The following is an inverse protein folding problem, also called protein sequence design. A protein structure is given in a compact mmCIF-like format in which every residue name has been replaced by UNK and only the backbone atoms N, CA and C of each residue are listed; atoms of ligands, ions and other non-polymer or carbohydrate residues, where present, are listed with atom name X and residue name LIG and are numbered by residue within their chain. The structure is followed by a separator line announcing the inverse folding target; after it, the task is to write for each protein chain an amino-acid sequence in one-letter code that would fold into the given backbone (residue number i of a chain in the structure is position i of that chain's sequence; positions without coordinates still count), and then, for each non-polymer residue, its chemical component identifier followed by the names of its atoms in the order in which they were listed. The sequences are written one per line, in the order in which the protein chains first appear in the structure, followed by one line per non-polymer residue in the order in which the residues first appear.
data_IF_289092517421
#
_entry.id   IF_289092517421
#
_cell.length_a   1.000
_cell.length_b   1.000
_cell.length_c   1.000
_cell.angle_alpha   90.00
_cell.angle_beta   90.00
_cell.angle_gamma   90.00
#
_symmetry.space_group_name_H-M   'P 1'
#
loop_
_entity.id
_entity.type
_entity.pdbx_description
1 polymer ?
#
# COMPACT_ATOMS: atom_id res chain seq x y z
N UNK A 1 -6.60 0.57 12.20
CA UNK A 1 -7.48 0.82 12.14
C UNK A 1 -7.96 2.51 12.10
N UNK A 2 -7.20 2.95 13.25
CA UNK A 2 -6.89 4.63 13.45
C UNK A 2 -6.14 5.18 12.46
N UNK A 3 -5.04 4.95 11.79
CA UNK A 3 -4.50 5.39 10.98
C UNK A 3 -4.57 5.36 9.68
N UNK A 4 -5.36 4.67 8.96
CA UNK A 4 -6.18 4.25 7.92
C UNK A 4 -7.62 5.50 7.48
N UNK A 5 -7.77 5.73 8.99
CA UNK A 5 -9.09 6.48 9.68
C UNK A 5 -8.83 8.09 9.00
N UNK A 6 -7.47 8.36 9.83
CA UNK A 6 -6.92 9.52 9.71
C UNK A 6 -6.15 9.65 8.42
N UNK A 7 -6.00 8.80 7.44
CA UNK A 7 -5.35 9.39 6.24
C UNK A 7 -6.25 9.63 5.51
N UNK A 8 -7.59 8.65 5.47
CA UNK A 8 -8.74 9.13 4.98
C UNK A 8 -9.76 10.35 5.05
N UNK A 9 -9.56 10.77 6.27
CA UNK A 9 -10.10 11.86 6.46
C UNK A 9 -9.30 13.41 6.38
N UNK A 10 -7.92 13.22 5.82
CA UNK A 10 -7.22 14.28 5.99
C UNK A 10 -7.05 14.63 4.17
N UNK A 11 -8.22 13.67 3.35
CA UNK A 11 -7.96 13.90 1.81
C UNK A 11 -7.05 13.11 1.15
N UNK A 12 -6.15 12.75 2.08
CA UNK A 12 -4.38 12.63 0.95
C UNK A 12 -4.94 11.57 0.06
N UNK A 13 -6.13 10.12 -0.41
CA UNK A 13 -6.71 9.73 -1.14
C UNK A 13 -7.37 10.34 -2.27
N UNK A 14 -7.42 11.62 -2.22
CA UNK A 14 -7.53 12.46 -3.13
C UNK A 14 -6.92 13.32 -3.97
N UNK A 15 -5.51 13.62 -3.35
CA UNK A 15 -4.17 13.87 -4.22
C UNK A 15 -2.86 12.78 -4.60
N UNK A 16 -3.51 11.77 -4.57
CA UNK A 16 -2.21 10.31 -4.92
C UNK A 16 -3.19 10.54 -6.48
N UNK A 17 -2.59 9.49 -7.23
CA UNK A 17 -3.23 8.50 -8.75
C UNK A 17 -3.18 6.70 -7.98
N UNK A 18 -3.52 6.60 -8.55
CA UNK A 18 -4.05 5.04 -8.07
C UNK A 18 -2.71 4.28 -7.98
N UNK A 19 -1.81 4.24 -8.33
CA UNK A 19 -0.72 3.60 -8.11
C UNK A 19 0.20 4.31 -7.36
N UNK A 20 0.12 5.19 -6.88
CA UNK A 20 0.59 6.03 -5.41
C UNK A 20 -0.33 5.64 -4.35
N UNK A 21 -1.55 5.49 -4.56
CA UNK A 21 -2.40 5.21 -3.45
C UNK A 21 -2.10 3.67 -3.41
N UNK A 22 -1.46 2.70 -4.19
CA UNK A 22 -1.43 1.52 -4.05
C UNK A 22 -0.02 1.34 -2.98
N UNK A 23 0.90 2.23 -3.60
CA UNK A 23 2.49 2.37 -2.96
C UNK A 23 2.01 1.98 -1.30
N UNK A 24 0.97 3.71 -1.14
CA UNK A 24 0.85 3.48 0.19
C UNK A 24 -0.08 2.76 1.27
N UNK A 25 -1.14 2.56 0.49
CA UNK A 25 -2.15 0.75 1.51
C UNK A 25 -1.11 -0.16 1.21
N UNK A 26 -0.39 -0.51 0.76
CA UNK A 26 0.84 -1.62 0.73
C UNK A 26 1.54 -0.78 1.99
N UNK A 27 2.56 0.43 1.98
CA UNK A 27 3.36 0.75 2.83
C UNK A 27 2.59 0.66 4.47
N UNK A 28 1.26 0.85 4.87
CA UNK A 28 0.47 0.81 6.01
C UNK A 28 0.36 -0.70 6.46
N UNK A 29 0.28 -1.45 5.34
CA UNK A 29 0.09 -3.08 5.86
C UNK A 29 1.30 -3.81 5.66
N UNK A 30 2.38 -3.99 4.74
CA UNK A 30 3.47 -4.85 4.61
C UNK A 30 4.44 -4.21 5.85
N UNK A 31 5.20 -5.76 6.19
CA UNK A 31 6.36 -5.39 6.78
C UNK A 31 7.53 -6.31 6.50
N UNK A 32 8.43 -5.29 6.32
CA UNK A 32 9.68 -5.87 5.24
C UNK A 32 10.72 -6.67 6.78
N UNK A 33 11.02 -7.63 6.22
CA UNK A 33 12.60 -8.73 6.69
C UNK A 33 13.75 -7.73 6.49
N UNK A 34 14.60 -8.03 7.98
CA UNK A 34 15.72 -7.53 7.93
C UNK A 34 16.59 -8.23 6.68
N UNK A 35 16.88 -8.80 6.43
CA UNK A 35 17.57 -9.94 5.62
C UNK A 35 16.67 -9.96 4.45
N UNK A 36 16.39 -9.16 3.67
CA UNK A 36 15.68 -8.99 1.83
C UNK A 36 15.78 -7.31 1.63
N UNK A 37 16.16 -7.46 0.56
CA UNK A 37 16.72 -6.55 -0.39
C UNK A 37 15.30 -6.14 -1.36
N UNK A 38 15.23 -4.97 -1.13
CA UNK A 38 14.04 -4.15 -1.64
C UNK A 38 15.04 -2.77 -2.62
N UNK A 39 14.26 -2.46 -3.87
CA UNK A 39 14.92 -1.69 -4.60
C UNK A 39 13.95 -0.16 -4.47
N UNK A 40 14.99 0.47 -4.27
CA UNK A 40 14.54 1.60 -3.71
C UNK A 40 13.73 2.21 -4.86
N UNK A 41 12.34 3.45 -4.58
CA UNK A 41 11.79 3.48 -5.61
C UNK A 41 12.43 5.33 -6.20
N UNK A 42 12.14 5.44 -7.12
CA UNK A 42 12.93 7.35 -7.51
C UNK A 42 11.87 8.11 -6.72
N UNK A 43 12.60 9.13 -6.31
CA UNK A 43 11.83 10.31 -6.26
C UNK A 43 11.44 11.24 -6.74
N UNK A 44 11.30 10.61 -8.30
CA UNK A 44 10.30 11.26 -8.75
C UNK A 44 8.70 10.60 -9.07
N UNK A 45 8.94 9.55 -8.50
CA UNK A 45 7.70 8.56 -8.88
C UNK A 45 7.14 8.68 -7.34
N UNK A 46 8.02 9.00 -5.90
CA UNK A 46 7.08 9.22 -4.93
C UNK A 46 7.27 10.68 -5.03
N UNK A 47 5.70 11.34 -4.49
CA UNK A 47 5.15 12.22 -4.85
C UNK A 47 5.10 12.85 -3.35
N UNK A 48 5.31 14.23 -3.40
CA UNK A 48 5.39 15.02 -2.67
C UNK A 48 4.39 14.71 -1.64
N UNK A 49 3.06 14.63 -1.68
CA UNK A 49 1.85 14.17 -1.15
C UNK A 49 2.79 12.91 -0.32
N UNK A 50 3.13 12.03 -0.55
CA UNK A 50 3.41 10.79 -0.01
C UNK A 50 4.84 11.30 0.94
N UNK A 51 5.48 12.00 0.97
CA UNK A 51 6.63 12.07 1.83
C UNK A 51 6.27 13.26 2.53
N UNK A 52 5.26 14.01 2.65
CA UNK A 52 4.37 14.89 3.87
C UNK A 52 3.92 14.17 5.13
N UNK A 53 3.20 12.95 4.10
CA UNK A 53 2.60 12.05 4.61
C UNK A 53 3.19 11.31 5.88
N UNK A 54 4.47 10.65 5.13
CA UNK A 54 5.51 10.11 6.45
C UNK A 54 5.72 11.00 7.75
N UNK A 55 5.97 12.25 7.19
CA UNK A 55 6.42 13.08 8.11
C UNK A 55 4.97 12.99 8.75
N UNK A 56 3.86 13.12 8.99
CA UNK A 56 2.65 13.63 9.68
C UNK A 56 2.69 12.13 10.35
N UNK A 57 2.82 10.89 10.05
CA UNK A 57 2.57 9.42 10.73
C UNK A 57 3.82 9.88 11.98
N UNK A 58 4.93 9.97 11.36
CA UNK A 58 6.24 9.96 12.11
C UNK A 58 5.63 11.26 13.46
N UNK A 59 4.83 12.19 13.28
CA UNK A 59 4.86 13.29 14.11
C UNK A 59 4.28 12.89 14.81
N UNK A 60 3.05 12.10 14.30
CA UNK A 60 1.93 11.73 15.36
C UNK A 60 2.62 9.83 16.42
N UNK A 61 3.19 9.62 15.81
CA UNK A 61 3.51 8.75 16.39
C UNK A 61 4.77 9.43 17.82
N UNK A 62 5.73 10.23 17.44
CA UNK A 62 6.62 10.82 18.27
C UNK A 62 5.55 11.79 19.56
N UNK A 63 3.94 12.09 18.70
CA UNK A 63 3.38 12.64 20.10
C UNK A 63 2.51 11.42 21.09
N UNK A 64 2.11 10.09 20.50
CA UNK A 64 2.13 9.47 21.14
C UNK A 64 2.71 8.51 22.43
N UNK A 65 4.24 8.42 21.85
CA UNK A 65 5.27 7.98 22.92
C UNK A 65 5.76 9.13 24.22
N UNK A 66 5.30 10.71 23.66
CA UNK A 66 5.43 11.77 24.52
C UNK A 66 4.60 11.70 25.74
N UNK A 67 3.33 11.09 25.15
CA UNK A 67 2.66 11.37 25.85
C UNK A 67 2.03 9.88 27.03
N UNK A 68 3.29 9.05 26.90
CA UNK A 68 3.34 7.69 27.30
C UNK A 68 2.24 6.73 26.79
N UNK A 69 1.43 6.88 25.76
CA UNK A 69 0.40 6.20 25.21
C UNK A 69 1.09 5.40 24.36
N UNK A 70 0.83 3.88 24.67
CA UNK A 70 1.21 3.09 23.91
C UNK A 70 1.20 3.31 22.08
N UNK A 71 2.61 3.38 21.55
CA UNK A 71 2.07 3.06 19.71
C UNK A 71 1.45 2.79 19.39
N UNK A 72 0.26 2.87 18.86
CA UNK A 72 -0.51 2.03 18.37
C UNK A 72 -0.57 2.37 16.95
N UNK A 73 0.10 3.43 16.55
CA UNK A 73 0.34 4.07 14.90
C UNK A 73 1.34 3.35 14.51
N UNK A 74 1.93 2.36 13.28
CA UNK A 74 2.93 2.05 12.79
C UNK A 74 3.40 2.60 11.65
N UNK A 75 4.78 2.66 11.85
CA UNK A 75 5.44 3.60 10.36
C UNK A 75 5.34 2.87 9.25
N UNK A 76 4.95 3.71 8.05
CA UNK A 76 5.14 3.36 7.09
C UNK A 76 5.91 2.84 6.81
N UNK A 77 5.95 1.24 5.82
CA UNK A 77 7.25 0.44 5.30
C UNK A 77 6.73 0.83 4.11
N UNK A 78 7.73 1.36 3.20
CA UNK A 78 7.62 1.81 1.93
C UNK A 78 8.85 1.16 0.91
N UNK A 79 9.07 -0.26 1.76
CA UNK A 79 10.38 -0.98 1.27
C UNK A 79 9.41 -1.73 -0.02
N UNK A 80 8.64 -2.31 -0.01
CA UNK A 80 8.14 -2.96 -1.56
C UNK A 80 7.13 -1.84 -2.36
N UNK A 81 7.56 -0.82 -2.40
CA UNK A 81 6.97 0.78 -3.42
C UNK A 81 7.29 0.27 -4.82
N UNK A 82 8.93 -0.23 -5.21
CA UNK A 82 9.28 -0.20 -6.33
C UNK A 82 8.39 -1.48 -7.09
N UNK A 83 8.78 -2.93 -6.25
CA UNK A 83 7.32 -3.70 -6.78
C UNK A 83 5.82 -3.51 -7.42
N UNK A 84 5.09 -2.78 -5.65
CA UNK A 84 3.61 -1.97 -6.53
C UNK A 84 3.65 -1.27 -7.07
N UNK A 85 4.70 -0.34 -7.35
CA UNK A 85 4.66 0.55 -8.78
C UNK A 85 4.77 -0.48 -9.70
N UNK A 86 5.95 -1.26 -10.28
CA UNK A 86 6.08 -1.66 -11.36
C UNK A 86 4.79 -2.81 -11.49
N UNK A 87 4.08 -3.70 -10.22
CA UNK A 87 2.84 -4.53 -10.48
C UNK A 87 1.81 -3.74 -10.69
N UNK A 88 1.24 -2.39 -10.11
CA UNK A 88 0.42 -2.05 -10.53
C UNK A 88 0.06 -0.99 -11.82
N UNK A 89 1.27 -0.96 -12.41
CA UNK A 89 1.16 -0.52 -14.09
C UNK A 89 1.40 -1.70 -14.90
N UNK A 90 1.30 -2.89 -14.52
CA UNK A 90 1.19 -4.00 -15.62
C UNK A 90 2.35 -4.98 -15.66
N UNK A 91 3.11 -5.09 -15.38
CA UNK A 91 4.37 -5.83 -15.31
C UNK A 91 4.04 -6.91 -15.10
N UNK A 92 5.11 -8.06 -15.24
CA UNK A 92 4.84 -9.39 -15.66
C UNK A 92 5.44 -9.72 -14.33
N UNK A 93 4.68 -10.78 -13.32
CA UNK A 93 4.90 -11.69 -11.89
C UNK A 93 6.18 -11.88 -11.85
N UNK A 94 6.86 -12.80 -13.02
CA UNK A 94 8.27 -13.20 -12.63
C UNK A 94 9.19 -11.90 -13.35
N UNK A 95 9.02 -10.79 -13.59
CA UNK A 95 9.94 -9.46 -13.66
C UNK A 95 10.16 -8.90 -11.80
N UNK A 96 9.08 -9.08 -11.11
CA UNK A 96 9.10 -8.18 -10.00
C UNK A 96 10.64 -9.11 -9.28
N UNK A 97 10.87 -9.79 -9.82
CA UNK A 97 12.67 -9.89 -8.93
C UNK A 97 13.45 -9.19 -9.29
N UNK A 98 13.59 -8.05 -10.18
CA UNK A 98 13.93 -7.31 -10.60
C UNK A 98 14.19 -5.61 -9.45
N UNK A 99 13.03 -6.35 -8.69
CA UNK A 99 13.12 -4.96 -7.58
C UNK A 99 13.17 -5.43 -5.84
N UNK A 100 12.49 -6.83 -6.17
CA UNK A 100 13.38 -7.73 -4.40
C UNK A 100 13.84 -9.34 -4.89
N UNK A 101 14.70 -9.48 -3.75
CA UNK A 101 14.53 -10.71 -3.39
C UNK A 101 13.89 -11.60 -2.10
N UNK A 102 12.80 -10.71 -2.05
CA UNK A 102 11.24 -11.50 -1.28
C UNK A 102 10.73 -12.58 -2.34
N UNK A 103 10.39 -13.44 -1.11
CA UNK A 103 9.77 -14.99 -2.16
C UNK A 103 8.38 -14.12 -2.84
N UNK A 104 8.18 -15.19 -3.64
CA UNK A 104 6.72 -15.17 -4.52
C UNK A 104 5.51 -14.75 -3.18
N UNK A 105 5.85 -15.94 -2.75
CA UNK A 105 4.40 -15.72 -1.30
C UNK A 105 4.50 -14.80 -0.73
N UNK A 106 5.88 -14.05 0.03
CA UNK A 106 5.57 -13.01 0.64
C UNK A 106 5.32 -11.28 -0.36
N UNK A 107 5.26 -11.84 -1.92
CA UNK A 107 5.15 -10.37 -2.67
C UNK A 107 3.46 -10.82 -2.39
N UNK A 108 3.32 -11.84 -3.25
CA UNK A 108 1.45 -12.20 -3.32
C UNK A 108 0.70 -12.03 -1.88
N UNK A 109 1.73 -12.46 -0.51
CA UNK A 109 0.91 -11.62 0.46
C UNK A 109 1.01 -10.30 0.71
N UNK A 110 1.51 -10.13 0.80
CA UNK A 110 1.56 -8.24 0.97
C UNK A 110 0.91 -7.56 0.06
N UNK A 111 0.76 -7.73 -1.55
CA UNK A 111 -0.28 -7.08 -2.39
C UNK A 111 -1.58 -7.80 -1.94
N UNK A 112 -1.98 -8.72 -1.42
CA UNK A 112 -3.72 -9.50 -0.76
C UNK A 112 -3.73 -9.08 0.01
N UNK A 113 -2.74 -8.42 1.25
CA UNK A 113 -3.14 -7.71 2.41
C UNK A 113 -3.38 -5.52 2.13
N UNK A 114 -2.71 -5.17 0.88
CA UNK A 114 -3.15 -3.95 0.58
C UNK A 114 -4.46 -4.01 -0.19
N UNK A 115 -4.67 -5.31 -1.05
CA UNK A 115 -6.01 -5.36 -1.28
C UNK A 115 -6.84 -5.33 -0.73
N UNK A 116 -7.03 -5.80 0.58
CA UNK A 116 -8.13 -6.19 1.61
C UNK A 116 -8.57 -4.85 1.92
N UNK A 117 -7.34 -4.21 2.38
CA UNK A 117 -7.14 -2.95 3.45
C UNK A 117 -7.96 -1.82 2.27
N UNK A 118 -7.75 -1.81 0.67
CA UNK A 118 -8.68 -0.78 0.14
C UNK A 118 -9.92 -1.52 -0.08
N UNK A 119 -10.16 -2.75 0.07
CA UNK A 119 -11.80 -3.34 -0.26
C UNK A 119 -12.74 -2.63 1.32
N UNK A 120 -11.52 -2.61 2.56
CA UNK A 120 -12.07 -2.17 4.04
C UNK A 120 -12.05 -0.61 3.71
N UNK A 121 -11.55 0.00 3.30
CA UNK A 121 -11.41 1.64 3.00
C UNK A 121 -12.70 2.03 2.29
N UNK A 122 -12.89 1.04 1.09
CA UNK A 122 -13.92 1.32 -0.09
C UNK A 122 -15.44 1.03 0.58
N UNK A 123 -15.72 0.38 1.43
CA UNK A 123 -16.87 -0.33 2.60
C UNK A 123 -17.12 1.29 3.36
N UNK A 124 -15.85 1.66 3.56
CA UNK A 124 -16.17 2.52 5.09
C UNK A 124 -16.47 4.21 4.08
N UNK A 125 -16.27 4.16 3.15
CA UNK A 125 -16.55 5.48 2.67
C UNK A 125 -17.90 5.42 1.45
N UNK A 126 -19.04 4.74 1.65
CA UNK A 126 -20.25 4.53 0.58
C UNK A 126 -20.52 5.87 -0.22
N UNK A 127 -20.67 6.79 0.26
CA UNK A 127 -20.80 8.18 -0.33
C UNK A 127 -20.02 8.71 -1.19
N UNK A 128 -18.85 8.48 -0.86
CA UNK A 128 -17.91 9.27 -1.75
C UNK A 128 -17.41 8.90 -3.07
N UNK A 129 -18.15 8.80 -4.24
CA UNK A 129 -19.01 8.50 -5.44
C UNK A 129 -17.48 8.10 -5.97
N UNK A 130 -16.29 9.83 -6.50
CA UNK A 130 -15.00 10.12 -6.62
C UNK A 130 -14.03 8.58 -6.64
N UNK A 131 -13.74 8.47 -5.03
CA UNK A 131 -12.98 7.56 -4.18
C UNK A 131 -13.06 6.06 -4.58
N UNK A 132 -15.11 5.64 -4.30
CA UNK A 132 -15.44 4.63 -4.88
C UNK A 132 -14.70 4.06 -6.51
N UNK A 133 -14.79 5.03 -7.45
CA UNK A 133 -14.16 4.96 -8.64
C UNK A 133 -12.77 4.52 -9.03
N UNK A 134 -12.15 5.31 -7.65
CA UNK A 134 -10.61 5.49 -7.99
C UNK A 134 -9.94 3.77 -7.36
N UNK A 135 -10.54 3.75 -5.90
CA UNK A 135 -10.53 2.47 -4.97
C UNK A 135 -10.93 1.03 -5.97
N UNK A 136 -11.86 1.60 -6.51
CA UNK A 136 -12.11 0.04 -7.54
C UNK A 136 -10.74 -0.32 -8.77
N UNK A 137 -10.29 1.36 -9.61
CA UNK A 137 -9.11 1.01 -10.54
C UNK A 137 -8.25 0.39 -9.83
N UNK A 138 -7.95 1.06 -8.57
CA UNK A 138 -6.62 0.18 -7.41
C UNK A 138 -6.50 -0.95 -7.33
N UNK A 139 -7.54 -1.67 -6.46
CA UNK A 139 -7.90 -2.91 -6.64
C UNK A 139 -7.73 -3.84 -8.19
N UNK A 140 -8.60 -3.30 -8.93
CA UNK A 140 -8.39 -4.08 -10.22
C UNK A 140 -6.92 -3.72 -10.78
N UNK A 141 -6.13 -3.38 -10.70
CA UNK A 141 -4.38 -3.17 -11.21
C UNK A 141 -3.67 -3.91 -10.42
N UNK A 142 -4.07 -4.26 -9.01
CA UNK A 142 -3.32 -5.48 -8.21
C UNK A 142 -4.11 -6.09 -8.51
N UNK A 143 -4.99 -7.28 -8.35
CA UNK A 143 -5.61 -7.97 -7.97
C UNK A 143 -6.04 -8.43 -9.48
N UNK A 144 -4.67 -9.46 -9.75
CA UNK A 144 -4.77 -10.14 -11.22
C UNK A 144 -3.34 -11.34 -11.06
N UNK A 145 -3.50 -12.25 -11.96
CA UNK A 145 -2.48 -13.27 -12.18
C UNK A 145 -2.34 -13.82 -10.82
N UNK A 146 -1.24 -14.68 -10.60
CA UNK A 146 -1.24 -15.14 -9.25
C UNK A 146 -1.67 -14.60 -7.99
N UNK A 147 -2.07 -13.29 -7.79
CA UNK A 147 -2.28 -12.40 -6.59
C UNK A 147 -3.83 -12.27 -6.98
N UNK A 148 -4.68 -12.94 -7.60
CA UNK A 148 -6.14 -13.30 -7.40
C UNK A 148 -6.40 -14.40 -7.22
N UNK A 149 -6.83 -15.03 -6.11
CA UNK A 149 -7.21 -16.16 -5.24
C UNK A 149 -8.22 -16.84 -5.62
N UNK A 150 -9.09 -16.10 -7.00
CA UNK A 150 -10.29 -16.49 -7.13
C UNK A 150 -9.91 -17.22 -8.60
N UNK A 151 -9.00 -16.76 -9.24
CA UNK A 151 -8.47 -17.42 -10.33
C UNK A 151 -7.35 -18.37 -10.43
N UNK A 152 -6.58 -18.48 -9.09
CA UNK A 152 -5.96 -19.72 -8.71
C UNK A 152 -6.94 -20.99 -8.50
N UNK A 153 -7.86 -20.45 -7.60
CA UNK A 153 -9.09 -21.76 -7.38
C UNK A 153 -9.70 -22.66 -8.42
N UNK A 154 -10.42 -21.12 -9.60
CA UNK A 154 -10.95 -21.98 -10.82
C UNK A 154 -9.86 -22.47 -11.46
N UNK A 155 -8.25 -22.41 -11.30
CA UNK A 155 -7.17 -23.14 -12.36
C UNK A 155 -6.60 -24.15 -11.80
N UNK A 156 -6.85 -24.71 -10.53
CA UNK A 156 -6.23 -25.94 -10.03
C UNK A 156 -7.20 -27.09 -9.69
#
# INVERSE_FOLDING_TARGET
ELQTTELLFDGYFDLLDEVQTNILVTAITFESREDTFYKELGKRDLNIAFADLDRRIQRLQYRQERYGIKTSIKALDASLSSVVNAWSKGCDFEELSKYTDASDGDIVRGLRLAINLLRQIKRAIPQHEFLQGKLENCIARMNRGVVDAELQLRSA
#
